data_IF_751175589055
#
_entry.id   IF_751175589055
#
_cell.length_a   1.000
_cell.length_b   1.000
_cell.length_c   1.000
_cell.angle_alpha   90.00
_cell.angle_beta   90.00
_cell.angle_gamma   90.00
#
_symmetry.space_group_name_H-M   'P 1'
#
loop_
_entity.id
_entity.type
_entity.pdbx_description
1 polymer ?
#
# COMPACT_ATOMS: atom_id res chain seq x y z
N UNK A 1 26.26 -7.21 38.60
CA UNK A 1 25.76 -7.28 37.36
C UNK A 1 24.40 -6.70 37.11
N UNK A 2 23.11 -7.24 37.57
CA UNK A 2 21.86 -7.70 37.71
C UNK A 2 21.41 -5.70 38.02
N UNK A 3 22.05 -5.11 38.76
CA UNK A 3 21.58 -3.85 39.23
C UNK A 3 22.10 -2.44 38.12
N UNK A 4 23.32 -2.88 37.69
CA UNK A 4 23.64 -1.92 36.40
C UNK A 4 22.91 -2.09 35.12
N UNK A 5 22.14 -3.15 35.01
CA UNK A 5 21.47 -3.63 33.58
C UNK A 5 20.13 -2.79 33.74
N UNK A 6 19.23 -2.79 34.99
CA UNK A 6 18.32 -2.05 35.12
C UNK A 6 18.20 -0.68 35.81
N UNK A 7 19.63 0.05 35.88
CA UNK A 7 19.66 1.45 36.02
C UNK A 7 19.94 1.82 34.10
N UNK A 8 20.40 0.98 33.59
CA UNK A 8 20.66 1.24 32.12
C UNK A 8 19.53 1.29 31.23
N UNK A 9 18.43 0.12 31.76
CA UNK A 9 17.22 0.23 31.28
C UNK A 9 16.08 1.31 31.52
N UNK A 10 16.06 1.47 32.76
CA UNK A 10 15.66 2.86 33.49
C UNK A 10 16.08 3.89 32.69
N UNK A 11 17.45 4.52 32.66
CA UNK A 11 17.89 5.24 31.84
C UNK A 11 17.44 5.83 30.24
N UNK A 12 17.38 4.24 29.69
CA UNK A 12 16.63 4.45 28.03
C UNK A 12 15.01 4.83 28.34
N UNK A 13 14.27 4.39 29.12
CA UNK A 13 12.80 4.47 28.96
C UNK A 13 12.44 6.46 29.30
N UNK A 14 13.63 6.97 30.28
CA UNK A 14 13.37 7.94 30.68
C UNK A 14 14.16 8.98 29.34
N UNK A 15 14.53 8.33 28.27
CA UNK A 15 15.19 9.87 26.85
C UNK A 15 14.05 9.58 25.90
N UNK A 16 12.94 8.91 26.30
CA UNK A 16 11.63 9.27 25.52
C UNK A 16 11.32 10.84 25.84
N UNK A 17 11.67 11.81 25.70
CA UNK A 17 10.84 12.65 25.16
C UNK A 17 10.40 12.88 23.78
N UNK A 18 9.37 12.39 23.86
CA UNK A 18 8.08 12.27 22.53
C UNK A 18 8.40 13.73 21.66
N UNK A 19 9.64 13.49 20.44
CA UNK A 19 9.99 14.89 19.72
C UNK A 19 8.27 15.68 18.83
N UNK A 20 8.06 16.31 20.06
CA UNK A 20 6.75 16.98 19.17
C UNK A 20 6.91 17.85 18.30
N UNK A 21 6.85 17.30 16.91
CA UNK A 21 7.61 17.73 15.94
C UNK A 21 6.17 18.86 15.78
N UNK A 22 6.37 19.80 15.64
CA UNK A 22 4.88 20.70 15.45
C UNK A 22 4.72 20.57 13.59
N UNK A 23 2.80 19.81 12.98
CA UNK A 23 3.31 19.39 12.41
C UNK A 23 2.52 21.06 11.37
N UNK A 24 3.14 21.49 10.30
CA UNK A 24 3.32 22.65 9.78
C UNK A 24 1.63 22.95 9.45
N UNK A 25 0.96 23.77 9.73
CA UNK A 25 -0.37 23.89 9.45
C UNK A 25 -0.06 24.21 7.64
N UNK A 26 -0.14 23.31 7.17
CA UNK A 26 -0.45 23.91 5.28
C UNK A 26 -2.15 23.71 4.91
N UNK A 27 -2.56 24.48 5.45
CA UNK A 27 -3.82 25.07 5.09
C UNK A 27 -4.08 25.16 4.01
N UNK A 28 -5.05 24.00 3.33
CA UNK A 28 -5.26 24.37 1.36
C UNK A 28 -5.57 25.15 1.08
N UNK A 29 -4.50 25.96 0.22
CA UNK A 29 -5.88 28.11 -0.15
C UNK A 29 -6.38 27.36 -1.30
N UNK A 30 -7.65 28.29 -1.31
CA UNK A 30 -8.56 28.07 -2.02
C UNK A 30 -8.35 28.88 -3.63
N UNK A 31 -7.77 28.05 -4.59
CA UNK A 31 -7.50 27.96 -5.59
C UNK A 31 -8.25 28.94 -6.48
N UNK A 32 -9.92 28.62 -6.68
CA UNK A 32 -10.77 28.95 -7.41
C UNK A 32 -10.73 30.10 -8.43
N UNK A 33 -10.74 30.14 -9.45
CA UNK A 33 -10.77 31.75 -10.29
C UNK A 33 -9.39 32.07 -10.46
N UNK A 34 -8.23 31.45 -9.92
CA UNK A 34 -6.79 31.58 -10.82
C UNK A 34 -6.59 30.96 -12.02
N UNK A 35 -5.65 31.74 -13.06
CA UNK A 35 -5.80 31.56 -14.08
C UNK A 35 -4.66 30.14 -13.93
N UNK A 36 -4.49 28.98 -15.47
CA UNK A 36 -3.56 28.08 -15.04
C UNK A 36 -3.48 27.55 -13.96
N UNK A 37 -4.70 26.55 -13.21
CA UNK A 37 -4.82 25.73 -12.33
C UNK A 37 -4.99 24.18 -13.01
N UNK A 38 -5.49 24.44 -14.06
CA UNK A 38 -5.45 23.10 -14.70
C UNK A 38 -5.01 23.06 -16.17
N UNK A 39 -3.77 23.01 -16.14
CA UNK A 39 -3.84 22.63 -17.54
C UNK A 39 -3.03 20.78 -18.08
N UNK A 40 -4.32 20.81 -18.59
CA UNK A 40 -4.22 19.45 -19.30
C UNK A 40 -3.15 18.94 -19.88
N UNK A 41 -2.39 19.93 -19.89
CA UNK A 41 -1.04 19.46 -21.06
C UNK A 41 0.46 19.13 -20.01
N UNK A 42 0.13 18.90 -18.69
CA UNK A 42 0.26 18.98 -17.36
C UNK A 42 -0.08 17.72 -16.74
N UNK A 43 -1.08 17.42 -17.23
CA UNK A 43 -1.73 16.33 -16.44
C UNK A 43 -1.55 15.07 -17.11
N UNK A 44 -1.16 14.17 -16.31
CA UNK A 44 -0.62 12.81 -17.20
C UNK A 44 -1.96 12.19 -17.87
N UNK A 45 -1.75 11.52 -18.84
CA UNK A 45 -2.64 10.93 -19.46
C UNK A 45 -2.99 9.41 -18.49
N UNK A 46 -4.35 9.49 -18.30
CA UNK A 46 -4.45 8.08 -17.84
C UNK A 46 -5.38 7.21 -19.15
N UNK A 47 -4.54 6.23 -18.90
CA UNK A 47 -5.49 5.19 -20.33
C UNK A 47 -6.74 4.44 -19.88
N UNK A 48 -7.77 4.17 -21.01
CA UNK A 48 -8.75 3.96 -20.71
C UNK A 48 -9.21 2.22 -20.89
N UNK A 49 -9.36 1.64 -20.36
CA UNK A 49 -9.87 0.60 -21.32
C UNK A 49 -11.27 0.08 -20.96
N UNK A 50 -11.71 -1.15 -21.71
CA UNK A 50 -13.08 -1.55 -21.75
C UNK A 50 -13.06 -2.97 -21.19
N UNK A 51 -13.95 -2.84 -20.27
CA UNK A 51 -13.79 -3.97 -19.67
C UNK A 51 -15.74 -5.00 -19.94
N UNK A 52 -15.06 -6.28 -20.95
CA UNK A 52 -16.25 -6.97 -21.52
C UNK A 52 -16.63 -7.78 -20.02
N UNK A 53 -18.30 -7.61 -19.64
CA UNK A 53 -18.88 -8.60 -18.30
C UNK A 53 -19.21 -9.48 -18.86
N UNK A 54 -19.63 -9.85 -20.25
CA UNK A 54 -19.98 -11.15 -20.78
C UNK A 54 -18.78 -11.67 -20.79
N UNK A 55 -17.53 -11.09 -20.52
CA UNK A 55 -16.33 -12.25 -20.70
C UNK A 55 -16.51 -13.33 -18.95
N UNK A 56 -15.75 -14.13 -19.31
CA UNK A 56 -15.49 -14.97 -18.30
C UNK A 56 -14.64 -14.42 -17.20
N UNK A 57 -14.86 -14.32 -15.84
CA UNK A 57 -14.65 -13.44 -14.53
C UNK A 57 -13.19 -13.41 -14.58
N UNK A 58 -12.76 -14.49 -14.75
CA UNK A 58 -11.29 -14.75 -15.03
C UNK A 58 -10.47 -14.16 -16.34
N UNK A 59 -11.27 -13.98 -17.05
CA UNK A 59 -10.03 -13.06 -18.25
C UNK A 59 -10.54 -11.51 -18.23
N UNK A 60 -11.68 -10.56 -17.89
CA UNK A 60 -11.73 -9.75 -18.17
C UNK A 60 -10.69 -8.19 -17.73
N UNK A 61 -9.95 -8.35 -16.76
CA UNK A 61 -8.96 -7.76 -16.58
C UNK A 61 -7.63 -8.08 -17.03
N UNK A 62 -7.36 -9.42 -17.67
CA UNK A 62 -6.12 -9.63 -17.62
C UNK A 62 -5.28 -8.40 -18.75
N UNK A 63 -6.17 -7.96 -19.75
CA UNK A 63 -5.50 -6.72 -20.77
C UNK A 63 -5.17 -5.74 -20.36
N UNK A 64 -6.36 -4.91 -18.83
CA UNK A 64 -5.73 -4.05 -18.20
C UNK A 64 -4.94 -4.20 -17.31
N UNK A 65 -4.63 -5.33 -16.71
CA UNK A 65 -3.54 -5.53 -16.03
C UNK A 65 -2.19 -5.40 -16.22
N UNK A 66 -2.33 -6.12 -17.77
CA UNK A 66 -0.67 -6.93 -18.26
C UNK A 66 0.25 -5.62 -19.20
N UNK A 67 -0.61 -4.37 -19.45
CA UNK A 67 0.60 -3.58 -19.31
C UNK A 67 1.42 -2.40 -18.30
N UNK A 68 0.97 -2.94 -17.26
CA UNK A 68 1.06 -2.58 -15.88
C UNK A 68 1.60 -3.73 -15.03
N UNK A 69 1.86 -4.31 -15.42
CA UNK A 69 2.63 -5.88 -14.67
C UNK A 69 4.33 -4.94 -13.75
N UNK A 70 5.24 -4.33 -14.68
CA UNK A 70 6.19 -4.29 -13.91
C UNK A 70 6.40 -2.96 -13.11
N UNK A 71 5.26 -2.04 -12.97
CA UNK A 71 4.51 -1.29 -12.12
C UNK A 71 4.19 -2.11 -10.99
N UNK A 72 2.88 -2.57 -11.08
CA UNK A 72 2.58 -3.75 -9.80
C UNK A 72 3.39 -4.57 -9.43
N UNK A 73 4.64 -5.01 -9.94
CA UNK A 73 5.39 -5.39 -9.66
C UNK A 73 6.78 -5.14 -8.55
N UNK A 74 7.31 -3.78 -9.00
CA UNK A 74 7.56 -2.76 -7.98
C UNK A 74 6.89 -2.25 -7.02
N UNK A 75 5.57 -1.88 -7.10
CA UNK A 75 4.69 -1.50 -5.33
C UNK A 75 4.98 -3.03 -4.52
N UNK A 76 5.06 -4.20 -5.18
CA UNK A 76 5.11 -5.70 -4.82
C UNK A 76 6.71 -5.71 -4.05
N UNK A 77 7.88 -4.92 -4.45
CA UNK A 77 8.94 -4.70 -4.46
C UNK A 77 9.54 -3.97 -3.05
N UNK A 78 8.42 -2.57 -3.19
CA UNK A 78 8.84 -1.84 -1.80
C UNK A 78 8.43 -2.11 -0.74
N UNK A 79 6.92 -2.99 -0.90
CA UNK A 79 6.36 -3.62 0.11
C UNK A 79 7.12 -4.66 1.06
N UNK A 80 7.56 -5.30 -0.09
CA UNK A 80 8.76 -6.55 0.47
C UNK A 80 9.86 -5.83 1.44
N UNK A 81 10.27 -4.89 0.89
CA UNK A 81 11.70 -3.79 1.15
C UNK A 81 10.98 -3.43 2.87
N UNK A 82 10.40 -2.70 2.96
CA UNK A 82 9.68 -2.58 3.74
C UNK A 82 9.78 -3.28 5.39
N UNK A 83 8.38 -4.53 4.56
CA UNK A 83 8.65 -5.12 5.48
C UNK A 83 9.75 -6.17 6.11
N UNK A 84 11.18 -6.15 5.33
CA UNK A 84 12.42 -6.43 6.03
C UNK A 84 13.03 -5.67 7.48
N UNK A 85 12.21 -4.72 7.67
CA UNK A 85 12.60 -3.88 9.38
C UNK A 85 12.36 -4.63 10.23
N UNK A 86 11.29 -5.69 9.71
CA UNK A 86 11.15 -6.39 11.37
C UNK A 86 11.70 -7.53 10.93
N UNK A 87 12.59 -7.73 11.49
CA UNK A 87 13.57 -8.87 11.48
C UNK A 87 12.74 -10.15 11.61
N UNK A 88 12.91 -11.50 10.86
CA UNK A 88 11.79 -13.13 10.87
C UNK A 88 11.05 -12.58 11.17
N UNK A 89 10.19 -11.87 10.16
CA UNK A 89 8.93 -12.03 9.73
C UNK A 89 8.80 -12.36 8.24
N UNK A 90 8.18 -13.76 7.84
CA UNK A 90 8.05 -14.47 6.12
C UNK A 90 7.27 -13.59 5.75
N UNK A 91 7.13 -12.20 5.10
CA UNK A 91 5.92 -11.65 4.68
C UNK A 91 5.48 -11.88 3.67
N UNK A 92 6.12 -12.06 2.03
CA UNK A 92 5.25 -12.79 1.58
C UNK A 92 4.41 -14.37 2.07
N UNK A 93 5.21 -14.88 2.58
CA UNK A 93 4.26 -16.57 3.50
C UNK A 93 3.23 -15.28 4.34
N UNK A 94 3.13 -14.45 5.12
CA UNK A 94 2.52 -14.31 5.64
C UNK A 94 1.09 -13.51 4.86
N UNK A 95 1.75 -13.19 3.73
CA UNK A 95 0.66 -12.35 2.95
C UNK A 95 -0.47 -13.28 2.31
N UNK A 96 0.38 -14.48 1.95
CA UNK A 96 0.30 -15.41 1.10
C UNK A 96 -1.12 -16.32 1.98
N UNK A 97 -0.34 -16.50 3.12
CA UNK A 97 -1.46 -16.92 4.03
C UNK A 97 -3.13 -16.12 4.56
N UNK A 98 -2.50 -14.69 4.25
CA UNK A 98 -3.64 -14.01 4.84
C UNK A 98 -5.05 -14.07 3.48
N UNK A 99 -4.13 -13.85 2.27
CA UNK A 99 -5.07 -14.07 0.70
C UNK A 99 -5.70 -15.79 0.39
N UNK A 100 -5.13 -16.43 0.54
CA UNK A 100 -5.20 -18.22 0.75
C UNK A 100 -6.66 -18.23 2.11
N UNK A 101 -6.41 -17.86 3.42
CA UNK A 101 -7.40 -17.50 4.26
C UNK A 101 -8.88 -17.11 3.67
N UNK A 102 -8.49 -15.68 3.23
CA UNK A 102 -9.48 -14.92 2.61
C UNK A 102 -10.02 -15.88 1.30
N UNK A 103 -9.63 -16.68 1.04
CA UNK A 103 -10.37 -17.16 -0.46
C UNK A 103 -11.11 -18.31 0.52
N UNK A 104 -10.30 -19.17 1.08
CA UNK A 104 -10.73 -20.49 1.60
C UNK A 104 -12.05 -20.17 2.61
N UNK A 105 -12.20 -19.27 3.58
CA UNK A 105 -13.14 -18.71 4.44
C UNK A 105 -14.44 -17.97 3.70
N UNK A 106 -14.21 -17.62 1.68
CA UNK A 106 -15.42 -17.52 1.12
C UNK A 106 -15.92 -15.56 1.48
N UNK A 107 -14.66 -15.49 2.52
CA UNK A 107 -14.76 -13.25 2.30
C UNK A 107 -15.26 -12.63 1.44
N UNK A 108 -14.44 -12.97 0.17
CA UNK A 108 -14.56 -12.87 -1.35
C UNK A 108 -15.62 -13.42 -2.13
N UNK A 109 -16.93 -12.64 -2.23
CA UNK A 109 -17.77 -13.27 -3.01
C UNK A 109 -18.27 -13.02 -4.96
N UNK A 110 -18.54 -14.01 -5.32
CA UNK A 110 -18.30 -13.67 -6.94
C UNK A 110 -18.85 -12.66 -7.45
N UNK A 111 -18.13 -11.93 -8.65
CA UNK A 111 -17.45 -12.60 -9.05
C UNK A 111 -15.99 -11.89 -9.02
N UNK A 112 -15.31 -11.28 -7.91
CA UNK A 112 -14.65 -10.52 -7.45
C UNK A 112 -13.28 -12.04 -6.84
N UNK A 113 -13.79 -13.43 -6.42
CA UNK A 113 -13.05 -14.24 -6.44
C UNK A 113 -12.35 -14.90 -7.39
N UNK A 114 -13.32 -14.82 -8.50
CA UNK A 114 -12.69 -15.17 -10.07
C UNK A 114 -11.67 -14.09 -10.62
N UNK A 115 -12.15 -12.75 -10.53
CA UNK A 115 -11.59 -11.67 -10.77
C UNK A 115 -9.93 -11.64 -10.31
N UNK A 116 -9.86 -11.84 -9.27
CA UNK A 116 -8.53 -11.79 -8.30
C UNK A 116 -7.85 -12.73 -8.37
N UNK A 117 -7.94 -14.27 -8.99
CA UNK A 117 -7.64 -15.60 -8.92
C UNK A 117 -7.25 -15.89 -10.52
#
# INVERSE_FOLDING_TARGET
MLVSLLTLLIGVLLHCDARIVPNPDFPAECRVGEPNLYDPSQSMEVPWFTVDLDAPAKERFKHVVRPFKNEIQAVFDVLADFFTIIPGIPVWDMLGDVMLKVFEEGMIMQPYKDEVQ
#
